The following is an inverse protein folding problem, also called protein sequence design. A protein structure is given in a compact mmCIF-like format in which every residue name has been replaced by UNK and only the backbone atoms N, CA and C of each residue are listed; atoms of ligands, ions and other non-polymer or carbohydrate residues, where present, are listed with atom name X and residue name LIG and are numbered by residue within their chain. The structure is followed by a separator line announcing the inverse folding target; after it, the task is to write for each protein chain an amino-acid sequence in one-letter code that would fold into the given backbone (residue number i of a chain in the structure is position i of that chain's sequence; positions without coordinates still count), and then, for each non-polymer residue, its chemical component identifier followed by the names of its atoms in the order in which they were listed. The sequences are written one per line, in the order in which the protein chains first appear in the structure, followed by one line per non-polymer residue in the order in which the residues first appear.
data_IF_574607185367
#
_entry.id   IF_574607185367
#
_cell.length_a   1.000
_cell.length_b   1.000
_cell.length_c   1.000
_cell.angle_alpha   90.00
_cell.angle_beta   90.00
_cell.angle_gamma   90.00
#
_symmetry.space_group_name_H-M   'P 1'
#
loop_
_entity.id
_entity.type
_entity.pdbx_description
1 polymer ?
#
# COMPACT_ATOMS: atom_id res chain seq x y z
N UNK A 1 -40.52 8.59 16.71
CA UNK A 1 -39.88 10.01 16.89
C UNK A 1 -38.47 9.95 17.38
N UNK A 2 -37.59 10.06 17.07
CA UNK A 2 -36.50 10.82 17.92
C UNK A 2 -36.23 11.93 18.06
N UNK A 3 -35.77 11.98 19.40
CA UNK A 3 -35.42 13.80 20.12
C UNK A 3 -34.64 14.07 19.21
N UNK A 4 -34.02 15.51 18.13
CA UNK A 4 -33.17 15.53 17.60
C UNK A 4 -31.48 15.64 18.65
N UNK A 5 -30.29 15.26 18.49
CA UNK A 5 -28.97 15.70 19.18
C UNK A 5 -28.78 17.11 18.96
N UNK A 6 -28.71 17.53 20.01
CA UNK A 6 -28.42 19.05 20.34
C UNK A 6 -26.62 18.94 19.91
N UNK A 7 -26.17 19.97 18.89
CA UNK A 7 -25.09 20.13 18.24
C UNK A 7 -24.22 20.92 19.61
N UNK A 8 -22.82 20.05 19.56
CA UNK A 8 -21.97 20.26 20.45
C UNK A 8 -21.20 21.35 20.01
N UNK A 9 -21.38 22.70 21.31
CA UNK A 9 -20.89 23.75 21.22
C UNK A 9 -19.40 23.68 21.99
N UNK A 10 -18.33 23.72 21.20
CA UNK A 10 -17.11 23.91 21.68
C UNK A 10 -16.82 25.29 23.10
N UNK A 11 -16.52 24.78 23.98
CA UNK A 11 -15.98 25.37 25.83
C UNK A 11 -15.40 26.83 25.03
N UNK A 12 -15.77 27.73 25.49
CA UNK A 12 -14.40 29.02 25.46
C UNK A 12 -13.40 28.36 25.52
N UNK A 13 -12.63 27.60 26.01
CA UNK A 13 -11.06 27.11 26.28
C UNK A 13 -10.95 26.41 24.90
N UNK A 14 -11.86 25.86 24.38
CA UNK A 14 -11.76 24.87 22.78
C UNK A 14 -11.33 25.78 21.87
N UNK A 15 -12.46 27.15 22.09
CA UNK A 15 -12.17 28.25 20.81
C UNK A 15 -10.73 29.06 21.02
N UNK A 16 -10.51 29.08 22.42
CA UNK A 16 -8.95 29.83 22.40
C UNK A 16 -7.99 28.80 22.33
N UNK A 17 -8.20 27.57 22.20
CA UNK A 17 -6.98 26.81 22.27
C UNK A 17 -7.19 26.56 20.36
N UNK A 18 -8.16 26.76 19.94
CA UNK A 18 -8.17 26.88 18.58
C UNK A 18 -7.46 27.97 17.43
N UNK A 19 -7.61 29.38 18.47
CA UNK A 19 -7.36 30.21 17.81
C UNK A 19 -5.87 30.18 17.83
N UNK A 20 -5.07 30.09 19.29
CA UNK A 20 -3.52 30.24 19.27
C UNK A 20 -2.92 29.10 18.56
N UNK A 21 -3.53 28.02 17.99
CA UNK A 21 -3.52 26.88 16.96
C UNK A 21 -3.15 27.69 15.41
N UNK A 22 -4.10 28.51 15.43
CA UNK A 22 -4.60 29.06 13.98
C UNK A 22 -3.50 30.05 13.77
N UNK A 23 -3.53 31.30 14.69
CA UNK A 23 -2.41 32.23 15.15
C UNK A 23 -0.91 31.82 15.11
N UNK A 24 -0.09 30.98 15.45
CA UNK A 24 0.73 29.76 15.51
C UNK A 24 0.98 29.45 14.32
N UNK A 25 0.37 28.99 13.43
CA UNK A 25 0.03 28.44 12.15
C UNK A 25 0.31 29.64 11.14
N UNK A 26 -0.41 30.49 11.11
CA UNK A 26 -0.17 31.84 10.38
C UNK A 26 0.64 32.75 10.69
N UNK A 27 1.58 32.53 11.56
CA UNK A 27 3.05 33.05 12.62
C UNK A 27 4.21 32.30 11.91
N UNK A 28 4.18 31.28 11.33
CA UNK A 28 5.01 30.24 10.93
C UNK A 28 4.72 29.92 9.68
N UNK A 29 3.64 30.54 9.02
CA UNK A 29 3.70 30.79 7.23
C UNK A 29 4.14 32.19 7.11
N UNK A 30 4.02 33.15 7.89
CA UNK A 30 4.61 34.53 7.66
C UNK A 30 5.98 34.05 7.81
N UNK A 31 6.76 34.01 8.41
CA UNK A 31 7.75 33.63 8.70
C UNK A 31 8.80 32.86 7.65
N UNK A 32 8.04 31.99 7.03
CA UNK A 32 8.69 31.07 5.75
C UNK A 32 8.45 31.69 4.80
N UNK A 33 7.65 32.48 4.24
CA UNK A 33 7.20 33.69 2.97
C UNK A 33 8.61 34.45 3.28
N UNK A 34 9.02 34.89 3.58
CA UNK A 34 10.54 35.74 4.44
C UNK A 34 11.62 35.36 3.92
N UNK A 35 11.72 33.63 3.09
CA UNK A 35 12.84 33.13 2.69
C UNK A 35 12.95 33.49 1.43
N UNK A 36 14.64 34.19 1.26
CA UNK A 36 15.31 35.00 -0.45
C UNK A 36 14.78 33.59 -1.51
N UNK A 37 14.13 34.19 -2.45
CA UNK A 37 13.76 33.25 -3.14
C UNK A 37 15.29 33.11 -4.38
N UNK A 38 15.76 32.22 -4.15
CA UNK A 38 17.49 31.70 -4.97
C UNK A 38 18.46 30.85 -4.83
N UNK A 39 18.58 30.83 -3.36
CA UNK A 39 18.71 29.60 -2.98
C UNK A 39 18.36 27.93 -3.20
N UNK A 40 18.55 26.87 -3.73
CA UNK A 40 18.33 25.78 -4.06
C UNK A 40 18.62 24.93 -3.03
N UNK A 41 17.61 24.95 -2.15
CA UNK A 41 18.00 24.16 -0.71
C UNK A 41 18.04 23.15 -0.91
N UNK A 42 19.50 22.08 -0.60
CA UNK A 42 19.76 20.70 -0.56
C UNK A 42 18.59 20.45 0.13
N UNK A 43 18.36 18.94 -0.64
CA UNK A 43 17.63 18.47 0.24
C UNK A 43 17.85 17.92 1.42
N UNK A 44 17.10 18.41 2.73
CA UNK A 44 17.33 17.75 3.50
C UNK A 44 17.16 16.96 4.37
N UNK A 45 16.56 15.85 2.90
CA UNK A 45 16.11 14.47 3.64
C UNK A 45 17.09 13.76 3.66
N UNK A 46 17.23 12.63 4.65
CA UNK A 46 18.08 11.39 4.96
C UNK A 46 18.31 10.93 3.52
N UNK A 47 19.95 10.30 2.97
CA UNK A 47 19.93 9.90 1.88
C UNK A 47 20.23 8.46 2.90
N UNK A 48 20.22 7.47 1.49
CA UNK A 48 20.23 6.21 1.80
C UNK A 48 20.98 5.44 0.75
N UNK A 49 21.96 4.68 1.20
CA UNK A 49 22.97 4.03 0.34
C UNK A 49 21.91 2.96 -1.01
N UNK A 50 22.32 2.54 -2.13
CA UNK A 50 22.17 1.58 -2.86
C UNK A 50 22.77 0.63 -2.74
N UNK A 51 22.09 -0.64 -2.37
CA UNK A 51 22.31 -1.80 -2.46
C UNK A 51 22.16 -2.62 -3.92
N UNK A 52 23.76 -3.02 -3.91
CA UNK A 52 23.82 -3.93 -5.59
C UNK A 52 23.59 -5.28 -5.02
N UNK A 53 22.29 -5.91 -5.72
CA UNK A 53 21.53 -7.56 -5.41
C UNK A 53 22.53 -8.06 -6.67
N UNK A 54 22.69 -7.87 -7.85
CA UNK A 54 23.70 -8.68 -9.04
C UNK A 54 24.24 -7.86 -9.40
N UNK A 55 25.40 -8.19 -9.55
CA UNK A 55 26.97 -7.82 -9.90
C UNK A 55 26.64 -7.68 -11.89
N UNK A 56 26.94 -7.07 -12.41
CA UNK A 56 26.87 -7.20 -13.80
C UNK A 56 28.35 -6.56 -13.91
N UNK A 57 29.14 -8.02 -14.55
CA UNK A 57 30.77 -7.81 -14.94
C UNK A 57 30.35 -7.40 -16.51
N UNK A 58 29.46 -7.44 -17.18
CA UNK A 58 29.57 -6.23 -18.56
C UNK A 58 28.46 -5.27 -18.13
N UNK A 59 28.78 -4.26 -19.09
CA UNK A 59 27.80 -2.91 -19.60
C UNK A 59 26.67 -3.46 -19.90
N UNK A 60 25.46 -3.02 -19.36
CA UNK A 60 24.09 -3.64 -19.58
C UNK A 60 23.78 -3.12 -20.80
N UNK A 61 23.34 -4.20 -21.64
CA UNK A 61 22.95 -3.95 -22.76
C UNK A 61 21.44 -3.14 -22.43
N UNK A 62 20.58 -2.22 -22.34
CA UNK A 62 19.63 -1.78 -21.84
C UNK A 62 18.70 -1.28 -23.20
N UNK A 63 17.76 -1.93 -23.84
CA UNK A 63 17.04 -1.34 -24.54
C UNK A 63 16.02 -0.51 -24.70
N UNK A 64 15.64 -0.29 -23.40
CA UNK A 64 14.54 0.68 -22.64
C UNK A 64 15.11 0.56 -21.36
N UNK A 65 15.19 2.28 -20.65
CA UNK A 65 14.69 1.95 -19.49
C UNK A 65 13.47 3.24 -18.54
N UNK A 66 12.36 2.70 -18.33
CA UNK A 66 11.23 3.55 -18.11
C UNK A 66 11.46 3.54 -16.39
N UNK A 67 11.27 4.66 -15.66
CA UNK A 67 11.48 5.12 -14.52
C UNK A 67 9.62 5.43 -13.93
N UNK A 68 9.21 4.59 -12.90
CA UNK A 68 7.84 4.85 -12.60
C UNK A 68 8.02 5.06 -11.03
N UNK A 69 6.76 6.05 -10.18
CA UNK A 69 7.09 6.32 -9.34
C UNK A 69 5.29 6.11 -8.78
N UNK A 70 5.06 5.34 -7.83
CA UNK A 70 3.85 5.07 -7.26
C UNK A 70 3.63 5.57 -6.08
N UNK A 71 2.62 6.44 -5.66
CA UNK A 71 2.65 7.22 -4.50
C UNK A 71 0.75 6.62 -4.29
N UNK A 72 0.62 6.62 -2.45
CA UNK A 72 -0.68 6.74 -1.96
C UNK A 72 -0.78 8.18 -1.36
N UNK A 73 -1.66 8.55 -0.88
CA UNK A 73 -2.50 9.24 0.01
C UNK A 73 -1.72 10.73 -1.00
N UNK A 74 -1.94 11.12 -2.18
CA UNK A 74 -1.50 12.34 -2.86
C UNK A 74 -2.91 13.00 -3.01
N UNK A 75 -2.38 13.81 -2.16
CA UNK A 75 -3.75 15.17 -2.50
C UNK A 75 -2.61 16.27 -2.52
N UNK A 76 -3.79 17.52 -2.81
CA UNK A 76 -2.70 18.94 -3.35
C UNK A 76 -1.81 19.01 -4.87
N UNK A 77 -2.87 18.03 -5.93
CA UNK A 77 -2.11 17.93 -7.04
C UNK A 77 -1.95 19.66 -7.82
N UNK A 78 -2.46 20.76 -7.19
CA UNK A 78 -1.92 21.83 -7.85
C UNK A 78 -0.40 21.84 -7.88
N UNK A 79 0.24 21.49 -6.77
CA UNK A 79 1.55 21.84 -6.11
C UNK A 79 2.62 20.92 -6.44
N UNK A 80 1.70 19.43 -6.96
CA UNK A 80 2.48 18.00 -7.00
C UNK A 80 2.77 17.93 -9.12
N UNK A 81 1.80 18.63 -10.01
CA UNK A 81 1.86 18.07 -11.15
C UNK A 81 2.55 18.93 -11.64
N UNK A 82 2.55 20.11 -11.93
CA UNK A 82 4.17 21.28 -12.11
C UNK A 82 5.20 20.73 -11.46
N UNK A 83 5.79 20.19 -10.56
CA UNK A 83 6.83 19.73 -10.20
C UNK A 83 7.31 18.32 -10.98
N UNK A 84 6.06 17.30 -11.27
CA UNK A 84 6.59 16.51 -12.09
C UNK A 84 6.73 16.83 -13.82
N UNK A 85 6.24 17.67 -14.14
CA UNK A 85 5.74 18.13 -15.77
C UNK A 85 7.49 18.84 -15.90
N UNK A 86 7.90 19.42 -15.40
CA UNK A 86 9.00 20.29 -14.69
C UNK A 86 10.79 19.10 -14.66
N UNK A 87 9.81 18.26 -14.17
CA UNK A 87 10.89 17.06 -14.21
C UNK A 87 11.06 16.22 -15.27
N UNK A 88 10.29 16.02 -16.28
CA UNK A 88 10.34 15.41 -17.29
C UNK A 88 9.22 14.04 -17.31
N UNK A 89 7.87 14.04 -16.36
CA UNK A 89 7.36 12.99 -15.96
C UNK A 89 6.33 13.37 -16.17
N UNK A 90 4.87 12.15 -17.27
CA UNK A 90 3.64 12.30 -16.88
C UNK A 90 3.69 11.65 -15.68
N UNK A 91 2.05 11.93 -15.52
CA UNK A 91 1.38 10.98 -14.48
C UNK A 91 -0.01 10.73 -14.69
N UNK A 92 -0.89 9.76 -14.10
CA UNK A 92 -2.26 9.28 -13.78
C UNK A 92 -2.60 9.43 -12.57
N UNK A 93 -3.37 9.88 -12.04
CA UNK A 93 -4.38 10.28 -10.95
C UNK A 93 -5.63 9.07 -10.38
N UNK A 94 -5.28 8.36 -9.56
CA UNK A 94 -7.62 8.27 -9.30
C UNK A 94 -7.49 8.52 -7.77
N UNK A 95 -8.54 8.79 -7.58
CA UNK A 95 -9.47 8.50 -6.06
C UNK A 95 -10.37 7.98 -5.75
N UNK A 96 -10.82 7.45 -4.58
CA UNK A 96 -11.89 6.69 -4.28
C UNK A 96 -13.11 7.62 -3.93
N UNK A 97 -14.75 7.65 -4.42
CA UNK A 97 -15.49 8.36 -4.16
C UNK A 97 -15.34 9.08 -3.03
N UNK A 98 -15.33 10.55 -3.59
CA UNK A 98 -15.51 11.53 -2.09
C UNK A 98 -14.31 11.72 -0.99
N UNK A 99 -12.92 10.80 -1.62
CA UNK A 99 -11.63 11.16 -0.77
C UNK A 99 -10.92 12.09 -1.21
N UNK A 100 -10.51 12.94 -0.83
CA UNK A 100 -9.86 13.90 -0.50
C UNK A 100 -8.26 13.77 -1.32
N UNK A 101 -7.65 12.49 -1.04
CA UNK A 101 -6.50 12.07 -1.37
C UNK A 101 -6.60 10.71 -2.09
N UNK A 102 -5.82 9.93 -2.61
CA UNK A 102 -5.58 8.97 -3.91
C UNK A 102 -4.52 8.29 -3.89
N UNK A 103 -4.44 7.98 -5.28
CA UNK A 103 -3.19 7.21 -5.65
C UNK A 103 -2.54 7.60 -6.54
N UNK A 104 -1.37 8.11 -7.09
CA UNK A 104 -0.58 8.26 -8.72
C UNK A 104 0.09 7.46 -9.27
N UNK A 105 0.46 7.28 -10.36
CA UNK A 105 1.30 7.06 -11.08
C UNK A 105 1.99 7.70 -11.99
N UNK A 106 3.48 7.90 -11.57
CA UNK A 106 4.35 8.87 -13.09
C UNK A 106 5.23 8.32 -13.35
N UNK A 107 5.75 8.88 -14.46
CA UNK A 107 6.45 8.06 -15.61
C UNK A 107 7.32 8.83 -16.27
N UNK A 108 8.21 8.24 -16.85
CA UNK A 108 8.87 8.97 -18.14
C UNK A 108 8.42 9.72 -19.46
N UNK A 109 8.87 10.49 -19.22
CA UNK A 109 7.88 11.01 -21.05
C UNK A 109 8.40 10.37 -22.07
N UNK A 110 9.28 9.35 -22.08
CA UNK A 110 9.88 8.86 -23.07
C UNK A 110 8.70 7.01 -22.95
N UNK A 111 7.86 7.33 -22.48
CA UNK A 111 6.66 6.45 -22.41
C UNK A 111 4.98 7.26 -22.38
N UNK A 112 4.50 6.21 -23.50
CA UNK A 112 3.02 6.51 -23.43
C UNK A 112 2.23 5.61 -22.55
N UNK A 113 0.96 6.00 -21.59
CA UNK A 113 0.14 5.41 -21.43
C UNK A 113 -1.14 5.35 -22.44
N UNK A 114 -1.21 3.76 -22.73
CA UNK A 114 -1.67 3.07 -23.77
C UNK A 114 -3.30 3.52 -22.97
N UNK A 115 -3.45 2.96 -21.90
CA UNK A 115 -4.54 2.82 -21.25
C UNK A 115 -4.34 2.76 -19.58
N UNK A 116 -5.20 2.76 -18.72
CA UNK A 116 -5.82 2.76 -17.17
C UNK A 116 -6.99 2.75 -16.84
N UNK A 117 -6.54 1.99 -15.78
CA UNK A 117 -8.23 1.31 -15.15
C UNK A 117 -7.76 2.01 -13.42
N UNK A 118 -9.23 2.22 -13.23
CA UNK A 118 -9.29 2.78 -11.30
C UNK A 118 -10.75 1.50 -10.94
N UNK A 119 -9.32 0.70 -10.04
CA UNK A 119 -10.38 -0.50 -9.66
C UNK A 119 -11.08 0.60 -8.27
N UNK A 120 -12.52 0.68 -8.51
CA UNK A 120 -13.48 0.59 -7.23
C UNK A 120 -13.64 -0.78 -6.22
N UNK A 121 -13.00 -0.87 -5.12
CA UNK A 121 -12.67 -2.44 -4.37
C UNK A 121 -14.19 -2.95 -3.73
N UNK A 122 -15.31 -1.83 -3.49
CA UNK A 122 -16.41 -1.89 -2.71
C UNK A 122 -17.62 -1.91 -4.20
N UNK A 123 -17.35 -1.76 -5.51
CA UNK A 123 -17.88 -2.25 -6.71
C UNK A 123 -17.53 -3.63 -7.42
N UNK A 124 -16.27 -4.23 -6.82
CA UNK A 124 -16.22 -5.40 -7.36
C UNK A 124 -16.46 -6.37 -6.97
N UNK A 125 -17.08 -7.87 -7.90
CA UNK A 125 -17.81 -8.65 -7.64
C UNK A 125 -16.56 -9.46 -7.32
N UNK A 126 -16.37 -10.62 -6.23
CA UNK A 126 -15.59 -11.81 -6.05
C UNK A 126 -16.36 -12.98 -6.22
N UNK A 127 -17.62 -13.52 -6.39
CA UNK A 127 -18.13 -14.40 -6.95
C UNK A 127 -19.47 -13.82 -8.21
N UNK A 128 -19.88 -15.05 -8.59
CA UNK A 128 -21.35 -14.90 -9.34
C UNK A 128 -22.66 -15.30 -8.29
N UNK A 129 -23.39 -14.76 -7.59
CA UNK A 129 -24.94 -15.02 -6.76
C UNK A 129 -25.74 -14.23 -7.29
N UNK A 130 -27.32 -14.67 -6.49
CA UNK A 130 -28.67 -14.31 -6.68
C UNK A 130 -28.49 -12.51 -6.00
N UNK A 131 -28.04 -12.24 -5.61
CA UNK A 131 -27.48 -10.52 -4.90
C UNK A 131 -26.41 -10.18 -4.81
N UNK A 132 -27.24 -8.87 -4.99
CA UNK A 132 -25.31 -7.93 -5.25
C UNK A 132 -25.05 -7.82 -3.95
N UNK A 133 -25.08 -8.36 -2.86
CA UNK A 133 -24.92 -8.16 -1.34
C UNK A 133 -23.63 -9.43 -1.56
N UNK A 134 -23.87 -10.97 -1.75
CA UNK A 134 -23.20 -11.97 -2.35
C UNK A 134 -22.51 -12.04 -3.29
N UNK A 135 -23.08 -11.27 -4.39
CA UNK A 135 -21.85 -11.28 -5.15
C UNK A 135 -20.59 -10.03 -4.52
N UNK A 136 -20.98 -9.48 -4.34
CA UNK A 136 -19.80 -7.75 -3.79
C UNK A 136 -18.81 -9.03 -2.35
N UNK A 137 -19.50 -9.63 -1.75
CA UNK A 137 -18.62 -10.00 -0.61
C UNK A 137 -17.90 -9.12 0.32
N UNK A 138 -18.69 -8.19 0.66
CA UNK A 138 -18.09 -6.72 1.49
C UNK A 138 -17.91 -6.62 2.49
N UNK A 139 -17.08 -6.78 3.38
CA UNK A 139 -17.65 -6.83 5.20
C UNK A 139 -17.57 -5.54 5.51
N UNK A 140 -16.77 -3.94 4.59
CA UNK A 140 -16.97 -2.86 5.00
C UNK A 140 -16.76 -1.98 3.79
N UNK A 141 -17.44 -0.67 3.77
CA UNK A 141 -17.66 0.44 2.76
C UNK A 141 -16.30 1.23 2.48
N UNK A 142 -15.28 0.71 2.02
CA UNK A 142 -13.97 1.40 2.32
C UNK A 142 -13.88 3.05 1.49
N UNK A 143 -14.30 2.59 -0.08
CA UNK A 143 -13.96 3.71 -1.15
C UNK A 143 -12.31 3.54 -1.19
N UNK A 144 -11.83 2.60 -1.00
CA UNK A 144 -10.38 2.67 -1.41
C UNK A 144 -10.15 2.02 -2.95
N UNK A 145 -8.98 2.26 -3.60
CA UNK A 145 -9.04 2.09 -5.04
C UNK A 145 -7.65 1.15 -5.76
N UNK A 146 -7.39 0.48 -6.15
CA UNK A 146 -6.02 0.34 -7.32
C UNK A 146 -6.21 1.23 -8.01
N UNK A 147 -4.90 1.71 -9.00
CA UNK A 147 -5.09 2.60 -10.00
C UNK A 147 -3.90 1.86 -10.80
N UNK A 148 -4.10 1.10 -12.11
CA UNK A 148 -3.43 0.62 -13.41
C UNK A 148 -3.10 1.51 -14.34
N UNK A 149 -2.38 1.31 -14.93
CA UNK A 149 -1.73 1.71 -16.28
C UNK A 149 -0.69 1.08 -17.17
N UNK A 150 -1.16 1.12 -18.41
CA UNK A 150 -0.48 0.14 -18.84
C UNK A 150 0.37 1.19 -19.66
N UNK A 151 1.73 1.15 -19.64
CA UNK A 151 3.02 2.16 -20.11
C UNK A 151 4.23 1.11 -21.29
N UNK A 152 3.47 2.17 -22.54
CA UNK A 152 4.11 1.55 -24.13
C UNK A 152 5.78 2.46 -24.00
N UNK A 153 6.75 1.75 -24.47
CA UNK A 153 7.95 2.70 -24.35
C UNK A 153 7.31 3.38 -26.22
N UNK A 154 7.90 4.46 -26.25
CA UNK A 154 7.30 5.80 -27.59
C UNK A 154 8.39 4.98 -28.37
N UNK A 155 9.88 4.72 -28.21
CA UNK A 155 11.14 3.87 -29.01
C UNK A 155 10.16 2.16 -29.37
N UNK A 156 9.81 1.96 -28.64
CA UNK A 156 9.79 0.25 -29.09
C UNK A 156 7.96 -0.23 -28.81
N UNK A 157 6.94 0.05 -29.29
CA UNK A 157 5.46 -0.38 -29.08
C UNK A 157 5.73 -1.88 -28.70
N UNK A 158 6.46 -2.78 -28.54
CA UNK A 158 6.28 -3.99 -28.57
C UNK A 158 6.99 -3.92 -27.00
N UNK A 159 7.21 -2.92 -25.94
CA UNK A 159 8.29 -3.06 -24.79
C UNK A 159 7.13 -1.83 -23.96
N UNK A 160 6.93 -2.34 -22.94
CA UNK A 160 6.12 -2.08 -22.08
C UNK A 160 6.04 -2.37 -20.96
N UNK A 161 5.42 -2.04 -19.99
CA UNK A 161 4.79 -2.92 -18.19
C UNK A 161 3.71 -1.96 -18.07
N UNK A 162 3.14 -2.91 -17.06
CA UNK A 162 1.68 -2.94 -16.58
C UNK A 162 2.57 -2.02 -15.28
N UNK A 163 1.94 -1.20 -14.58
CA UNK A 163 2.56 -0.24 -13.73
C UNK A 163 1.36 -0.36 -12.63
N UNK A 164 0.82 -0.72 -11.66
CA UNK A 164 -0.17 -1.03 -10.67
C UNK A 164 0.15 -0.23 -9.29
N UNK A 165 -0.53 0.50 -8.46
CA UNK A 165 -0.44 1.20 -7.31
C UNK A 165 -1.89 0.66 -6.24
N UNK A 166 -2.06 1.15 -5.04
CA UNK A 166 -3.17 0.37 -3.90
C UNK A 166 -2.60 1.13 -3.04
N UNK A 167 -3.39 1.83 -2.33
CA UNK A 167 -3.86 1.97 -0.74
C UNK A 167 -5.17 0.89 0.14
N UNK A 168 -4.89 -0.12 0.43
CA UNK A 168 -5.62 -1.06 1.17
C UNK A 168 -6.04 -0.34 2.35
N UNK A 169 -6.83 -1.13 3.07
CA UNK A 169 -8.15 -1.12 4.25
C UNK A 169 -6.68 -0.75 5.00
N UNK A 170 -6.99 -0.31 6.05
CA UNK A 170 -6.16 0.30 6.92
C UNK A 170 -6.77 -0.62 8.17
N UNK A 171 -7.60 -0.34 8.65
CA UNK A 171 -8.09 -1.13 9.95
C UNK A 171 -7.52 -2.08 10.40
N UNK A 172 -6.77 -2.44 11.52
CA UNK A 172 -5.81 -3.51 11.51
C UNK A 172 -6.37 -4.91 11.94
N UNK A 173 -7.45 -4.77 12.31
CA UNK A 173 -8.58 -6.08 12.62
C UNK A 173 -9.39 -6.64 11.27
N UNK A 174 -9.78 -5.79 10.30
CA UNK A 174 -10.39 -6.34 9.13
C UNK A 174 -9.19 -6.57 8.24
N UNK A 175 -8.73 -7.86 8.59
CA UNK A 175 -7.68 -9.15 7.66
C UNK A 175 -8.76 -9.33 6.30
N UNK A 176 -9.59 -9.92 6.54
CA UNK A 176 -10.31 -10.32 5.43
C UNK A 176 -11.40 -9.21 4.56
N UNK A 177 -10.81 -7.42 4.83
CA UNK A 177 -11.47 -6.81 3.69
C UNK A 177 -10.19 -6.45 2.80
N UNK A 178 -9.02 -6.49 3.48
CA UNK A 178 -7.54 -6.59 2.69
C UNK A 178 -7.22 -7.73 2.16
N UNK A 179 -7.36 -8.93 2.54
CA UNK A 179 -7.40 -10.38 1.49
C UNK A 179 -8.59 -10.15 0.38
N UNK A 180 -9.86 -9.27 0.70
CA UNK A 180 -10.59 -9.30 -0.57
C UNK A 180 -10.04 -8.39 -1.32
N UNK A 181 -9.69 -7.40 -1.12
CA UNK A 181 -9.37 -5.97 -1.79
C UNK A 181 -7.64 -6.69 -2.72
N UNK A 182 -7.26 -7.33 -1.59
CA UNK A 182 -5.44 -7.85 -2.35
C UNK A 182 -6.36 -9.26 -3.67
N UNK A 183 -7.22 -9.78 -3.51
CA UNK A 183 -7.61 -10.87 -4.17
C UNK A 183 -8.42 -10.21 -5.95
N UNK A 184 -9.21 -9.33 -5.51
CA UNK A 184 -9.34 -8.18 -6.55
C UNK A 184 -8.44 -7.53 -7.12
N UNK A 185 -7.51 -6.93 -6.42
CA UNK A 185 -6.55 -6.09 -7.01
C UNK A 185 -5.47 -7.43 -8.37
N UNK A 186 -5.20 -8.63 -7.43
CA UNK A 186 -4.65 -9.59 -8.59
C UNK A 186 -5.00 -9.80 -9.72
N UNK A 187 -6.87 -10.24 -9.31
CA UNK A 187 -6.89 -10.64 -10.78
C UNK A 187 -7.28 -9.47 -11.58
N UNK A 188 -7.25 -8.33 -11.28
CA UNK A 188 -7.86 -6.95 -12.05
C UNK A 188 -6.34 -6.76 -12.55
N UNK A 189 -5.29 -6.84 -12.37
CA UNK A 189 -3.85 -6.22 -12.94
C UNK A 189 -4.02 -7.72 -13.91
N UNK A 190 -4.29 -9.11 -13.52
CA UNK A 190 -3.90 -10.22 -14.63
C UNK A 190 -5.19 -9.84 -16.31
N UNK A 191 -6.59 -9.00 -15.31
CA UNK A 191 -7.24 -9.03 -16.38
C UNK A 191 -6.83 -7.20 -17.18
N UNK A 192 -6.69 -6.44 -16.41
CA UNK A 192 -6.16 -5.42 -17.44
C UNK A 192 -4.95 -5.39 -18.14
N UNK A 193 -4.05 -6.48 -17.77
CA UNK A 193 -3.29 -6.65 -18.77
C UNK A 193 -3.45 -7.72 -20.29
N UNK A 194 -4.53 -8.03 -19.89
CA UNK A 194 -5.25 -9.02 -20.99
C UNK A 194 -6.03 -7.91 -22.02
N UNK A 195 -6.54 -7.39 -21.39
CA UNK A 195 -7.43 -6.32 -22.28
C UNK A 195 -6.95 -5.86 -23.04
N UNK A 196 -5.96 -4.85 -22.38
CA UNK A 196 -4.72 -4.08 -23.48
C UNK A 196 -4.26 -4.76 -24.28
N UNK A 197 -3.95 -6.11 -24.67
CA UNK A 197 -3.65 -6.77 -25.70
C UNK A 197 -2.27 -7.08 -25.11
N UNK A 198 -1.24 -7.03 -23.87
CA UNK A 198 -0.49 -7.08 -23.25
C UNK A 198 0.21 -8.38 -22.48
N UNK A 199 -0.58 -9.45 -22.93
CA UNK A 199 -0.47 -10.52 -22.04
C UNK A 199 1.34 -10.76 -21.20
N UNK A 200 2.14 -10.15 -22.14
CA UNK A 200 3.65 -10.75 -22.30
C UNK A 200 4.71 -9.64 -21.51
N UNK A 201 3.66 -8.47 -21.36
CA UNK A 201 4.06 -7.21 -20.37
C UNK A 201 4.30 -8.06 -18.94
N UNK A 202 5.75 -7.55 -17.95
CA UNK A 202 5.25 -8.09 -16.98
C UNK A 202 4.75 -6.31 -15.98
N UNK A 203 3.87 -7.20 -14.75
CA UNK A 203 3.71 -5.99 -14.32
C UNK A 203 4.26 -5.49 -12.86
N UNK A 204 4.39 -4.50 -12.70
CA UNK A 204 5.22 -3.77 -11.30
C UNK A 204 3.51 -3.73 -10.22
N UNK A 205 3.47 -3.62 -9.00
CA UNK A 205 2.85 -3.87 -8.25
C UNK A 205 3.33 -2.95 -6.81
N UNK A 206 3.20 -1.42 -6.42
CA UNK A 206 3.72 -1.32 -5.67
C UNK A 206 2.45 0.01 -5.13
N UNK A 207 2.80 -0.47 -3.62
CA UNK A 207 1.79 0.94 -2.77
C UNK A 207 2.27 0.00 -1.31
N UNK A 208 0.83 1.01 -0.55
CA UNK A 208 0.58 0.35 0.66
C UNK A 208 -0.35 -0.55 0.54
N UNK A 209 -0.28 -1.76 1.19
CA UNK A 209 -1.10 -2.90 1.47
C UNK A 209 -1.50 -2.84 2.72
N UNK A 210 -0.93 -2.36 3.70
CA UNK A 210 -1.54 -2.38 5.23
C UNK A 210 -1.83 -3.79 6.04
N UNK A 211 -0.92 -4.59 5.57
CA UNK A 211 -0.37 -6.05 5.83
C UNK A 211 1.20 -5.96 6.01
N UNK A 212 1.26 -6.82 7.07
CA UNK A 212 2.51 -6.87 7.20
C UNK A 212 2.81 -8.67 6.66
N UNK A 213 4.05 -9.04 6.76
CA UNK A 213 4.61 -10.43 6.03
C UNK A 213 3.64 -11.37 6.67
N UNK A 214 3.87 -11.26 8.11
CA UNK A 214 2.71 -12.32 8.44
C UNK A 214 1.40 -12.60 8.46
N UNK A 215 1.19 -11.50 7.63
CA UNK A 215 -0.49 -11.38 7.28
C UNK A 215 -1.31 -13.00 6.37
N UNK A 216 -2.31 -13.24 6.31
CA UNK A 216 -2.40 -14.18 5.22
C UNK A 216 -2.71 -13.51 3.86
N UNK A 217 -3.08 -12.41 3.73
CA UNK A 217 -3.04 -11.82 2.04
C UNK A 217 -1.75 -11.81 1.57
N UNK A 218 -0.79 -11.59 2.10
CA UNK A 218 0.84 -11.45 2.13
C UNK A 218 0.97 -12.82 1.64
N UNK A 219 1.02 -13.84 2.19
CA UNK A 219 1.36 -15.13 1.95
C UNK A 219 0.49 -15.97 0.83
N UNK A 220 -0.69 -15.11 0.53
CA UNK A 220 -1.35 -15.64 -0.70
C UNK A 220 -0.91 -14.71 -1.77
N UNK A 221 -0.63 -13.92 -2.31
CA UNK A 221 0.15 -13.15 -3.12
C UNK A 221 1.04 -13.79 -3.42
N UNK A 222 1.92 -14.19 -2.83
CA UNK A 222 3.44 -14.51 -3.23
C UNK A 222 3.47 -15.78 -3.30
N UNK A 223 2.08 -16.57 -3.06
CA UNK A 223 2.19 -18.04 -3.13
C UNK A 223 2.71 -18.96 -1.75
N UNK A 224 2.40 -18.40 -1.18
CA UNK A 224 3.77 -19.11 0.22
C UNK A 224 2.16 -20.14 1.25
N UNK A 225 2.49 -21.31 1.51
CA UNK A 225 1.39 -21.95 2.50
C UNK A 225 1.15 -21.07 3.68
N UNK A 226 -0.57 -21.14 4.21
CA UNK A 226 -0.79 -20.52 5.11
C UNK A 226 -0.27 -20.92 6.51
N UNK A 227 -0.09 -20.44 7.29
CA UNK A 227 0.28 -20.96 8.83
C UNK A 227 -1.35 -20.63 9.43
N UNK A 228 -1.42 -21.48 10.62
CA UNK A 228 -2.66 -21.90 11.49
C UNK A 228 -3.09 -20.49 11.90
N UNK A 229 -2.17 -19.89 12.70
CA UNK A 229 -1.90 -18.81 13.06
C UNK A 229 -2.28 -17.45 12.19
N UNK A 230 -2.22 -17.58 10.66
CA UNK A 230 -2.75 -16.55 10.08
C UNK A 230 -3.82 -16.67 9.20
N UNK A 231 -4.23 -18.09 9.14
CA UNK A 231 -5.95 -18.36 9.42
C UNK A 231 -6.73 -17.77 10.52
N UNK A 232 -6.13 -18.37 11.64
CA UNK A 232 -6.81 -17.67 13.16
C UNK A 232 -6.81 -16.39 13.33
N UNK A 233 -6.59 -15.13 12.30
CA UNK A 233 -6.70 -14.24 12.08
C UNK A 233 -7.81 -13.60 11.12
N UNK A 234 -8.18 -14.33 10.59
CA UNK A 234 -9.10 -14.14 9.51
C UNK A 234 -11.06 -14.19 10.16
N UNK A 235 -10.53 -15.50 10.88
CA UNK A 235 -12.53 -15.39 11.38
C UNK A 235 -12.74 -14.62 12.37
N UNK A 236 -12.28 -13.68 13.18
CA UNK A 236 -12.56 -12.81 13.86
C UNK A 236 -12.78 -11.08 12.91
N UNK A 237 -12.44 -11.38 11.46
CA UNK A 237 -12.76 -10.40 10.57
C UNK A 237 -13.71 -10.57 9.52
N UNK A 238 -14.45 -11.71 9.66
CA UNK A 238 -15.74 -12.19 8.94
C UNK A 238 -16.86 -11.45 9.53
N UNK A 239 -16.98 -9.88 9.14
CA UNK A 239 -18.12 -9.78 9.99
C UNK A 239 -18.27 -8.34 8.96
N UNK A 240 -19.97 -7.80 9.13
CA UNK A 240 -19.93 -7.15 8.48
C UNK A 240 -20.63 -5.87 9.11
N UNK A 241 -19.65 -4.43 8.85
CA UNK A 241 -19.90 -3.23 9.53
C UNK A 241 -21.41 -2.72 8.93
N UNK A 242 -21.70 -1.68 10.22
CA UNK A 242 -23.16 -0.84 9.68
C UNK A 242 -23.07 -0.38 8.21
N UNK A 243 -21.78 0.41 7.34
CA UNK A 243 -21.74 0.66 6.51
C UNK A 243 -22.17 -0.20 5.10
N UNK A 244 -21.94 -0.99 5.40
CA UNK A 244 -22.86 -2.51 4.30
C UNK A 244 -23.67 -2.39 4.88
N UNK A 245 -24.14 -3.19 5.73
CA UNK A 245 -25.69 -2.99 6.70
C UNK A 245 -26.21 -2.08 7.74
N UNK A 246 -26.96 -1.07 7.38
CA UNK A 246 -27.53 0.18 7.90
C UNK A 246 -28.16 -0.75 9.76
N UNK A 247 -29.17 -1.89 9.11
CA UNK A 247 -29.47 -2.55 10.18
C UNK A 247 -28.44 -3.64 11.41
N UNK A 248 -27.04 -2.73 11.07
CA UNK A 248 -26.26 -3.42 12.42
C UNK A 248 -26.40 -2.20 13.46
N UNK A 249 -26.78 -2.52 15.14
CA UNK A 249 -26.64 -2.16 15.86
C UNK A 249 -25.49 -1.15 15.94
N UNK A 250 -25.81 -0.25 16.57
CA UNK A 250 -24.23 0.80 17.42
C UNK A 250 -23.40 -0.25 18.13
N UNK A 251 -22.29 -0.22 18.35
CA UNK A 251 -21.59 -0.83 19.25
C UNK A 251 -21.92 -0.07 20.51
N UNK A 252 -22.45 -0.41 21.81
CA UNK A 252 -22.15 0.50 23.21
C UNK A 252 -21.30 0.90 23.64
N UNK A 253 -21.14 1.84 24.08
CA UNK A 253 -19.78 2.98 24.42
C UNK A 253 -19.01 1.74 25.66
N UNK A 254 -19.55 1.05 26.44
CA UNK A 254 -18.62 0.27 27.78
C UNK A 254 -17.76 -1.00 27.11
N UNK A 255 -18.48 -1.56 25.75
CA UNK A 255 -17.82 -2.68 25.53
C UNK A 255 -16.50 -2.36 24.01
N UNK A 256 -16.43 -0.62 23.76
CA UNK A 256 -15.43 0.06 22.90
C UNK A 256 -14.12 0.29 24.48
N UNK A 257 -14.54 0.36 25.74
CA UNK A 257 -13.40 0.24 26.74
C UNK A 257 -13.23 -0.92 27.78
N UNK A 258 -13.87 -2.05 27.59
CA UNK A 258 -13.64 -3.46 28.22
C UNK A 258 -12.19 -4.08 27.46
N UNK A 259 -12.03 -3.42 26.15
CA UNK A 259 -10.76 -3.47 26.10
C UNK A 259 -9.42 -2.59 25.99
N UNK A 260 -9.79 -1.76 26.83
CA UNK A 260 -9.01 -0.64 27.04
C UNK A 260 -8.35 -0.36 28.72
N UNK A 261 -7.92 -2.10 28.92
CA UNK A 261 -6.81 -2.40 30.26
C UNK A 261 -5.86 -2.82 30.30
N UNK A 262 -4.75 -1.16 30.03
CA UNK A 262 -3.78 -1.74 30.07
C UNK A 262 -2.73 -0.55 29.17
N UNK A 263 -1.54 0.63 29.19
CA UNK A 263 -0.97 1.72 29.34
C UNK A 263 -1.35 2.15 27.94
N UNK A 264 -1.30 3.45 27.69
CA UNK A 264 -1.52 3.57 26.05
C UNK A 264 -1.73 2.83 24.90
N UNK A 265 -3.05 2.28 25.04
CA UNK A 265 -3.61 1.12 24.10
C UNK A 265 -4.57 2.15 23.02
N UNK A 266 -4.13 1.35 21.97
CA UNK A 266 -4.48 2.07 20.43
C UNK A 266 -6.53 1.87 20.54
N UNK A 267 -6.96 2.82 20.17
CA UNK A 267 -8.62 2.76 20.19
C UNK A 267 -8.63 1.70 18.63
N UNK A 268 -7.66 1.70 17.63
CA UNK A 268 -8.15 0.99 16.86
C UNK A 268 -8.20 -0.59 16.49
N UNK A 269 -7.99 -0.95 18.10
CA UNK A 269 -7.57 -2.37 18.04
C UNK A 269 -9.20 -3.51 17.91
N UNK A 270 -10.05 -2.43 18.25
CA UNK A 270 -11.17 -3.48 18.17
C UNK A 270 -12.13 -2.99 17.10
N UNK A 271 -13.25 -3.79 16.28
CA UNK A 271 -14.11 -3.68 15.52
C UNK A 271 -15.45 -3.08 16.23
N UNK A 272 -15.84 -2.40 15.75
CA UNK A 272 -16.71 -1.14 16.26
C UNK A 272 -18.04 -1.10 15.00
N UNK A 273 -19.63 -1.35 15.64
CA UNK A 273 -20.54 -0.67 14.57
C UNK A 273 -20.19 -2.42 13.34
N UNK A 274 -20.44 -3.27 13.69
CA UNK A 274 -20.07 -4.58 13.04
C UNK A 274 -20.80 -5.89 13.98
N UNK A 275 -21.47 -6.92 12.84
CA UNK A 275 -21.86 -7.99 13.53
C UNK A 275 -21.43 -9.20 13.00
N UNK A 276 -21.24 -9.96 13.13
CA UNK A 276 -20.57 -11.59 12.43
C UNK A 276 -21.29 -11.68 11.00
N UNK A 277 -21.10 -11.81 10.34
CA UNK A 277 -21.06 -12.43 9.00
C UNK A 277 -22.05 -13.47 8.88
N UNK A 278 -22.93 -14.04 8.31
CA UNK A 278 -24.09 -14.67 7.80
C UNK A 278 -23.68 -14.96 6.27
N UNK A 279 -24.11 -16.34 5.97
CA UNK A 279 -23.69 -16.45 4.28
C UNK A 279 -24.38 -15.95 2.91
N UNK A 280 -25.31 -15.22 3.52
CA UNK A 280 -25.91 -14.27 2.66
C UNK A 280 -25.28 -12.95 2.17
N UNK A 281 -24.32 -12.74 3.44
CA UNK A 281 -23.33 -11.74 2.84
C UNK A 281 -22.45 -12.12 1.93
N UNK A 282 -21.81 -13.39 1.49
CA UNK A 282 -20.92 -13.77 0.48
C UNK A 282 -20.04 -13.25 0.87
N UNK A 283 -19.26 -13.01 2.19
CA UNK A 283 -18.06 -13.30 2.48
C UNK A 283 -16.92 -14.35 2.18
N UNK A 284 -15.98 -14.65 1.29
CA UNK A 284 -15.08 -15.39 0.94
C UNK A 284 -14.40 -16.44 2.47
N UNK A 285 -14.72 -17.72 2.19
CA UNK A 285 -14.13 -18.64 2.86
C UNK A 285 -12.23 -18.61 2.67
N UNK A 286 -11.69 -19.11 3.48
CA UNK A 286 -10.51 -19.75 3.62
C UNK A 286 -10.40 -20.44 2.16
N UNK A 287 -11.14 -21.58 2.17
CA UNK A 287 -10.34 -22.26 0.78
C UNK A 287 -10.94 -21.70 -0.56
N UNK A 288 -11.97 -20.61 -0.72
CA UNK A 288 -12.43 -19.63 -1.81
C UNK A 288 -11.12 -18.90 -2.13
N UNK A 289 -10.51 -18.28 -1.33
CA UNK A 289 -9.39 -17.50 -0.90
C UNK A 289 -7.98 -18.33 -1.54
N UNK A 290 -7.78 -19.24 -1.03
CA UNK A 290 -6.84 -19.90 -1.61
C UNK A 290 -6.85 -20.12 -3.09
N UNK A 291 -8.18 -20.75 -3.97
CA UNK A 291 -8.56 -21.37 -4.93
C UNK A 291 -8.08 -19.79 -5.73
N UNK A 292 -8.61 -18.58 -5.44
CA UNK A 292 -8.47 -17.72 -6.11
C UNK A 292 -7.22 -17.01 -6.01
N UNK A 293 -6.46 -17.11 -5.68
CA UNK A 293 -5.32 -16.85 -5.42
C UNK A 293 -4.44 -17.90 -5.96
N UNK A 294 -4.67 -19.39 -6.10
CA UNK A 294 -3.62 -19.78 -6.73
C UNK A 294 -4.12 -19.83 -8.04
N UNK A 295 -4.85 -19.56 -8.46
CA UNK A 295 -5.59 -19.61 -10.43
C UNK A 295 -4.89 -18.85 -10.99
N UNK A 296 -3.94 -18.04 -10.33
CA UNK A 296 -3.08 -16.84 -11.09
C UNK A 296 -1.64 -17.32 -10.50
N UNK A 297 -0.48 -17.29 -11.30
CA UNK A 297 0.96 -16.97 -11.14
C UNK A 297 1.32 -16.01 -9.84
N UNK A 298 1.73 -16.33 -8.76
CA UNK A 298 2.11 -15.97 -7.20
C UNK A 298 3.27 -14.68 -7.70
N UNK A 299 3.13 -13.71 -7.04
CA UNK A 299 3.47 -12.51 -7.23
C UNK A 299 5.40 -12.73 -6.24
N UNK A 300 6.52 -12.03 -6.55
CA UNK A 300 7.48 -11.77 -6.07
C UNK A 300 7.82 -10.47 -5.08
N UNK A 301 8.07 -10.38 -4.25
CA UNK A 301 8.61 -9.35 -3.56
C UNK A 301 9.84 -9.13 -3.90
N UNK A 302 9.95 -7.72 -4.37
CA UNK A 302 11.10 -6.83 -4.76
C UNK A 302 12.53 -7.11 -3.70
N UNK A 303 11.46 -6.75 -2.52
CA UNK A 303 12.77 -6.62 -1.46
C UNK A 303 12.75 -7.84 -0.32
N UNK A 304 12.18 -8.81 -0.64
CA UNK A 304 12.25 -10.12 0.27
C UNK A 304 13.33 -10.66 -0.75
N UNK A 305 13.10 -11.15 -2.11
CA UNK A 305 13.93 -11.92 -2.77
C UNK A 305 15.37 -10.75 -2.98
N UNK A 306 15.37 -9.77 -3.00
CA UNK A 306 16.64 -8.57 -3.18
C UNK A 306 17.33 -8.73 -1.69
N UNK A 307 16.64 -8.75 -1.04
CA UNK A 307 17.61 -8.28 0.47
C UNK A 307 17.97 -10.22 1.20
N UNK A 308 17.17 -11.16 0.59
CA UNK A 308 17.69 -12.41 0.98
C UNK A 308 19.00 -13.25 -0.01
N UNK A 309 19.32 -12.65 -0.87
CA UNK A 309 20.05 -12.75 -1.52
C UNK A 309 21.34 -11.77 -1.81
N UNK A 310 21.24 -11.00 -0.88
CA UNK A 310 22.84 -10.30 -0.39
C UNK A 310 23.25 -10.42 1.60
N UNK A 311 21.90 -10.98 2.11
CA UNK A 311 21.80 -11.45 3.50
C UNK A 311 23.90 -11.71 3.88
N UNK A 312 24.03 -12.57 3.35
CA UNK A 312 25.14 -13.04 3.67
C UNK A 312 26.11 -11.83 3.43
N UNK A 313 26.51 -10.84 2.67
CA UNK A 313 27.18 -9.82 2.03
C UNK A 313 26.94 -8.72 3.03
N UNK A 314 25.68 -8.38 3.46
CA UNK A 314 25.22 -7.36 4.70
C UNK A 314 24.56 -8.16 6.04
N UNK A 315 24.90 -8.63 6.58
CA UNK A 315 24.87 -9.39 7.76
C UNK A 315 23.65 -8.39 8.63
N UNK A 316 24.50 -7.11 8.72
CA UNK A 316 24.01 -6.03 9.68
C UNK A 316 22.78 -5.36 9.25
N UNK A 317 21.79 -5.81 7.94
CA UNK A 317 20.43 -4.85 7.85
C UNK A 317 19.83 -5.72 8.48
N UNK A 318 18.69 -5.53 9.22
CA UNK A 318 18.06 -5.98 9.73
C UNK A 318 16.56 -6.22 9.01
N UNK A 319 16.22 -7.36 9.20
CA UNK A 319 14.72 -7.38 8.28
C UNK A 319 13.63 -8.02 9.73
N UNK A 320 12.33 -7.95 8.81
CA UNK A 320 11.07 -8.29 9.11
C UNK A 320 11.06 -9.58 10.04
N UNK A 321 11.85 -10.94 9.59
CA UNK A 321 12.13 -11.99 10.26
C UNK A 321 12.97 -11.91 11.56
N UNK A 322 13.92 -10.77 11.15
CA UNK A 322 14.52 -10.73 12.62
C UNK A 322 14.24 -9.98 13.77
N UNK A 323 12.81 -9.52 13.46
CA UNK A 323 12.03 -9.62 14.93
C UNK A 323 10.96 -9.89 14.82
N UNK A 324 10.09 -10.68 13.90
CA UNK A 324 8.99 -11.22 13.86
C UNK A 324 9.41 -13.41 13.97
N UNK A 325 8.93 -13.47 15.09
CA UNK A 325 9.52 -15.09 15.16
C UNK A 325 8.91 -15.89 13.59
N UNK A 326 9.71 -15.52 12.53
CA UNK A 326 9.00 -16.33 11.40
C UNK A 326 10.29 -17.10 11.23
N UNK A 327 9.95 -18.00 10.02
CA UNK A 327 11.39 -19.42 9.65
C UNK A 327 11.69 -18.20 8.38
N UNK A 328 13.33 -18.28 8.30
CA UNK A 328 13.90 -17.59 7.57
C UNK A 328 13.34 -18.15 5.98
N UNK A 329 13.33 -19.27 5.79
CA UNK A 329 12.89 -19.75 4.98
C UNK A 329 11.33 -19.52 3.64
N UNK A 330 10.51 -18.58 4.72
CA UNK A 330 9.39 -18.40 4.39
C UNK A 330 9.69 -17.08 4.13
N UNK A 331 8.78 -16.81 2.73
CA UNK A 331 8.74 -15.59 2.22
C UNK A 331 8.14 -14.37 3.09
N UNK A 332 8.89 -13.33 2.16
CA UNK A 332 8.16 -12.43 3.47
C UNK A 332 9.11 -12.02 4.85
N UNK A 333 10.05 -12.83 5.29
CA UNK A 333 11.36 -13.06 6.33
C UNK A 333 12.01 -11.82 6.17
N UNK A 334 12.45 -11.85 4.84
CA UNK A 334 13.64 -10.92 4.71
C UNK A 334 13.12 -9.50 3.85
N UNK A 335 11.24 -8.97 3.73
CA UNK A 335 11.60 -7.35 3.99
C UNK A 335 11.92 -6.56 4.76
N UNK A 336 12.08 -5.42 4.34
CA UNK A 336 12.61 -4.30 5.83
C UNK A 336 12.11 -4.21 6.88
N UNK A 337 13.20 -4.56 8.37
CA UNK A 337 12.56 -4.19 8.77
C UNK A 337 11.47 -3.57 9.33
N UNK A 338 10.74 -2.30 8.84
CA UNK A 338 10.14 -1.17 8.74
C UNK A 338 9.83 -0.09 7.77
N UNK A 339 8.60 -0.28 6.69
CA UNK A 339 8.41 0.63 6.26
C UNK A 339 7.60 1.80 6.53
N UNK A 340 7.20 1.98 7.68
CA UNK A 340 6.09 2.63 8.51
C UNK A 340 6.83 2.39 10.07
N UNK A 341 6.77 3.57 10.19
CA UNK A 341 7.78 3.95 11.87
C UNK A 341 6.82 5.07 12.55
N UNK A 342 6.03 5.35 13.13
CA UNK A 342 5.26 6.44 14.16
C UNK A 342 5.26 5.80 15.41
N UNK A 343 4.79 6.72 16.33
CA UNK A 343 4.85 6.22 17.88
C UNK A 343 4.18 4.99 18.19
N UNK A 344 2.77 5.02 17.68
CA UNK A 344 1.86 3.30 17.74
C UNK A 344 2.04 2.36 16.38
N UNK A 345 2.20 2.80 15.22
CA UNK A 345 2.72 1.96 14.37
C UNK A 345 3.79 2.01 13.69
N UNK A 346 4.79 0.80 14.14
CA UNK A 346 5.77 0.22 13.50
C UNK A 346 5.65 -1.13 13.30
N UNK A 347 5.51 -1.19 11.49
CA UNK A 347 5.54 -2.53 10.68
C UNK A 347 6.08 -2.26 9.33
N UNK A 348 5.86 -3.45 8.52
CA UNK A 348 6.14 -3.07 7.45
C UNK A 348 4.35 -3.50 6.34
N UNK A 349 4.55 -2.21 5.53
CA UNK A 349 2.83 -2.41 4.84
C UNK A 349 3.31 -1.98 3.62
N UNK A 350 4.46 -1.24 3.22
CA UNK A 350 4.42 -1.22 1.96
C UNK A 350 5.55 -1.97 1.01
N UNK A 351 5.13 -2.37 0.09
CA UNK A 351 5.92 -3.45 -1.05
C UNK A 351 6.01 -2.85 -2.38
N UNK A 352 6.94 -3.62 -3.51
CA UNK A 352 6.96 -3.85 -4.55
C UNK A 352 6.96 -5.14 -5.24
N UNK A 353 6.11 -5.90 -5.40
CA UNK A 353 6.02 -6.66 -6.11
C UNK A 353 5.58 -6.71 -7.90
N UNK A 354 5.89 -7.55 -8.22
CA UNK A 354 6.27 -7.85 -9.42
C UNK A 354 5.45 -9.61 -9.89
N UNK A 355 4.75 -9.40 -11.05
CA UNK A 355 4.65 -10.14 -11.61
C UNK A 355 5.33 -10.45 -12.94
N UNK A 356 5.56 -11.65 -13.16
CA UNK A 356 6.67 -12.00 -14.41
C UNK A 356 5.72 -12.51 -15.41
N UNK A 357 6.01 -12.35 -17.01
CA UNK A 357 5.35 -13.13 -17.86
C UNK A 357 6.17 -13.97 -17.94
N UNK A 358 4.98 -15.37 -18.27
CA UNK A 358 6.16 -16.36 -18.62
C UNK A 358 7.04 -16.87 -19.07
N UNK A 359 7.51 -16.29 -20.12
CA UNK A 359 9.00 -16.12 -20.67
C UNK A 359 9.70 -15.49 -20.38
N UNK A 360 9.97 -14.60 -19.60
CA UNK A 360 10.72 -13.50 -18.72
C UNK A 360 11.24 -13.83 -17.47
N UNK A 361 12.39 -14.19 -17.01
CA UNK A 361 13.11 -14.16 -16.17
C UNK A 361 13.46 -12.54 -15.25
N UNK A 362 12.87 -12.25 -13.68
CA UNK A 362 13.09 -11.10 -13.42
C UNK A 362 14.87 -10.86 -12.72
N UNK A 363 15.28 -10.30 -13.22
CA UNK A 363 16.60 -9.81 -12.39
C UNK A 363 16.80 -8.31 -11.71
N UNK A 364 16.76 -8.30 -10.14
CA UNK A 364 16.91 -7.28 -9.53
C UNK A 364 18.52 -7.11 -9.41
N UNK A 365 18.54 -5.80 -9.70
CA UNK A 365 20.06 -5.18 -9.75
C UNK A 365 20.28 -4.34 -8.37
N UNK A 366 19.55 -3.97 -8.17
CA UNK A 366 19.46 -3.20 -5.95
C UNK A 366 18.38 -2.76 -6.27
N UNK A 367 18.43 -2.51 -4.89
CA UNK A 367 17.37 -2.00 -3.98
C UNK A 367 18.36 -0.71 -2.83
N UNK A 368 17.17 0.42 -2.70
CA UNK A 368 17.51 1.28 -1.95
C UNK A 368 17.76 0.44 -0.51
N UNK A 369 18.82 0.90 0.23
CA UNK A 369 18.47 0.47 1.19
C UNK A 369 17.83 0.44 2.81
N UNK A 370 17.09 -0.13 3.29
CA UNK A 370 15.67 0.26 4.61
C UNK A 370 16.83 1.23 5.27
N UNK A 371 16.12 2.16 6.02
CA UNK A 371 16.20 2.55 7.02
C UNK A 371 16.96 1.47 8.32
N UNK A 372 17.45 1.68 9.24
CA UNK A 372 17.96 1.23 10.83
C UNK A 372 17.02 2.05 11.49
N UNK A 373 16.35 1.22 12.20
CA UNK A 373 15.65 1.29 13.68
C UNK A 373 16.07 2.85 14.39
N UNK A 374 17.46 2.99 14.79
CA UNK A 374 18.35 4.09 15.29
C UNK A 374 17.87 5.46 14.43
N UNK A 375 17.71 4.94 13.07
CA UNK A 375 17.53 6.37 12.07
C UNK A 375 16.27 6.61 11.88
N UNK A 376 15.01 6.04 12.88
CA UNK A 376 13.50 5.99 12.82
C UNK A 376 13.04 6.39 14.03
N UNK A 377 14.17 6.17 15.30
CA UNK A 377 13.94 6.90 16.42
C UNK A 377 13.43 8.12 16.12
N UNK A 378 12.92 9.17 17.27
CA UNK A 378 11.74 8.09 17.94
C UNK A 378 10.45 8.20 17.32
N UNK A 379 10.23 8.13 15.89
CA UNK A 379 9.08 8.10 15.07
C UNK A 379 9.41 8.77 13.93
N UNK A 380 8.55 8.94 13.09
CA UNK A 380 7.95 9.52 11.64
C UNK A 380 7.03 10.22 11.54
N UNK A 381 6.68 11.20 11.10
CA UNK A 381 7.65 11.76 10.28
C UNK A 381 8.44 12.69 11.17
N UNK A 382 9.79 13.49 10.68
CA UNK A 382 10.75 13.42 10.77
C UNK A 382 11.71 14.65 9.88
N UNK A 383 11.26 16.08 10.11
CA UNK A 383 12.14 16.77 9.49
C UNK A 383 13.57 16.90 9.45
N UNK A 384 13.79 16.26 8.27
CA UNK A 384 15.45 16.27 7.82
C UNK A 384 16.13 14.72 8.04
N UNK A 385 14.26 13.97 7.82
CA UNK A 385 14.84 12.22 7.32
C UNK A 385 13.30 11.67 6.81
N UNK A 386 12.22 12.20 6.86
CA UNK A 386 11.26 11.78 5.67
C UNK A 386 10.07 12.94 6.27
N UNK A 387 9.33 13.44 5.26
CA UNK A 387 8.62 13.89 5.00
C UNK A 387 6.68 12.81 5.68
N UNK A 388 7.07 11.88 5.30
CA UNK A 388 6.02 10.72 5.71
C UNK A 388 6.18 9.99 6.85
N UNK A 389 5.25 9.55 7.83
CA UNK A 389 5.69 8.62 8.54
C UNK A 389 5.92 6.92 7.62
N UNK A 390 5.50 7.05 6.20
CA UNK A 390 6.14 5.97 5.38
C UNK A 390 7.29 6.18 4.89
N UNK A 391 8.11 5.18 4.45
CA UNK A 391 9.67 5.49 3.93
C UNK A 391 9.41 5.36 2.31
N UNK A 392 10.34 5.23 1.11
CA UNK A 392 10.20 4.94 0.11
C UNK A 392 11.08 3.57 -0.06
N UNK A 393 10.40 3.08 -0.94
CA UNK A 393 10.98 1.96 -1.19
C UNK A 393 11.53 1.68 -2.95
N UNK A 394 12.49 1.65 -3.11
CA UNK A 394 13.10 1.53 -4.77
C UNK A 394 14.12 0.66 -5.59
N UNK A 395 13.72 0.31 -6.22
CA UNK A 395 14.40 -0.70 -6.84
C UNK A 395 14.73 -0.50 -8.43
N UNK A 396 15.81 -1.41 -8.73
CA UNK A 396 16.28 -1.03 -9.97
C UNK A 396 16.09 -2.82 -10.46
N UNK A 397 15.18 -3.00 -11.94
CA UNK A 397 14.52 -3.97 -12.13
C UNK A 397 15.17 -4.05 -13.59
N UNK A 398 15.08 -5.65 -14.15
CA UNK A 398 15.10 -6.02 -15.58
C UNK A 398 14.55 -7.01 -15.78
N UNK A 399 13.86 -7.10 -17.19
CA UNK A 399 13.32 -8.74 -17.59
C UNK A 399 14.44 -9.27 -18.40
N UNK A 400 14.87 -10.31 -18.63
CA UNK A 400 15.39 -10.95 -19.80
C UNK A 400 14.43 -12.31 -20.37
N UNK A 401 14.80 -12.61 -21.42
CA UNK A 401 14.02 -14.13 -22.16
C UNK A 401 14.98 -14.72 -21.42
N UNK A 402 14.66 -16.13 -20.69
CA UNK A 402 14.71 -17.08 -20.37
C UNK A 402 15.45 -18.05 -21.03
#
# INVERSE_FOLDING_TARGET
LMAPKKPHKPTPEQLALAEARRLKKERLAAQTISAVPGSERQSTMRQRDWLEVQQSATKREVDFCVKVFTWNEVDRLEKIKPLLTKAGYKHQYGAGPNKKHGCMIAYTSDFAQLDHRIIQYDNEDVRVADTERACRGSSFKTRNIGLLCALQSVRNPVQGIIAATTHLFWHPRYTYERARQAAILKREVNRFRTDVGRPDWPCVVAGDFNFAPDDLAYSLLVGDTLLPEQEALISPSLVVHKSIDPAVPPTGLEVAKEGEKGESTDPDRVITDARSAVEDDGLLSVPEFLETFQSQAPWCSVYDDGLSRIKSQFPNIKTFGDRVNIATTRKGAHEPEWTSYTHYWKTVLDYIFVQQPPERGLNIHGVLKPFATEELQPGLPRKGVSSSDHMSLCAELSWSRQ
#
